data_IF_442791662084
#
_entry.id   IF_442791662084
#
_cell.length_a   1.000
_cell.length_b   1.000
_cell.length_c   1.000
_cell.angle_alpha   90.00
_cell.angle_beta   90.00
_cell.angle_gamma   90.00
#
_symmetry.space_group_name_H-M   'P 1'
#
loop_
_entity.id
_entity.type
_entity.pdbx_description
1 polymer ?
#
# COMPACT_ATOMS: atom_id res chain seq x y z
N UNK A 1 21.91 -4.20 8.85
CA UNK A 1 21.10 -4.03 8.49
C UNK A 1 19.42 -4.45 8.29
N UNK A 2 18.25 -4.32 8.32
CA UNK A 2 17.08 -5.44 8.25
C UNK A 2 17.02 -5.53 6.87
N UNK A 3 17.56 -5.86 5.86
CA UNK A 3 17.56 -6.14 4.32
C UNK A 3 18.82 -7.02 4.36
N UNK A 4 19.84 -7.42 4.86
CA UNK A 4 20.88 -8.08 5.44
C UNK A 4 20.35 -9.49 5.92
N UNK A 5 19.62 -9.64 6.45
CA UNK A 5 18.17 -10.82 7.55
C UNK A 5 18.70 -11.68 6.24
N UNK A 6 19.63 -12.49 6.46
CA UNK A 6 19.22 -14.16 5.95
C UNK A 6 17.68 -14.82 5.62
N UNK A 7 17.07 -14.47 6.77
CA UNK A 7 15.94 -15.15 7.13
C UNK A 7 15.04 -14.85 6.21
N UNK A 8 15.10 -13.08 6.20
CA UNK A 8 14.16 -11.97 5.23
C UNK A 8 14.28 -12.05 3.90
N UNK A 9 15.71 -12.36 3.66
CA UNK A 9 15.56 -12.76 2.15
C UNK A 9 15.91 -14.30 1.72
N UNK A 10 15.84 -15.12 2.21
CA UNK A 10 15.00 -16.77 2.24
C UNK A 10 13.93 -16.55 1.85
N UNK A 11 13.06 -15.76 2.81
CA UNK A 11 11.66 -15.84 2.90
C UNK A 11 10.94 -15.02 1.29
N UNK A 12 11.46 -13.68 1.14
CA UNK A 12 11.24 -13.23 -0.08
C UNK A 12 11.12 -14.09 -1.14
N UNK A 13 10.00 -13.91 -1.93
CA UNK A 13 9.60 -14.62 -3.39
C UNK A 13 10.71 -13.69 -4.78
N UNK A 14 10.89 -14.15 -5.87
CA UNK A 14 11.86 -12.91 -6.66
C UNK A 14 11.71 -11.86 -7.01
N UNK A 15 10.04 -11.67 -6.90
CA UNK A 15 9.73 -10.35 -7.24
C UNK A 15 9.83 -9.26 -6.02
N UNK A 16 9.53 -9.90 -4.98
CA UNK A 16 9.94 -8.91 -3.72
C UNK A 16 11.50 -8.59 -3.99
N UNK A 17 12.25 -9.65 -3.68
CA UNK A 17 13.35 -9.69 -3.43
C UNK A 17 14.21 -8.52 -4.57
N UNK A 18 13.42 -8.25 -5.98
CA UNK A 18 14.52 -8.11 -7.03
C UNK A 18 13.87 -6.35 -6.77
N UNK A 19 12.32 -6.21 -5.90
CA UNK A 19 11.88 -4.49 -5.91
C UNK A 19 12.97 -3.93 -4.76
N UNK A 20 12.67 -4.93 -3.21
CA UNK A 20 14.21 -4.99 -2.20
C UNK A 20 15.86 -4.50 -3.02
N UNK A 21 16.31 -5.26 -3.40
CA UNK A 21 17.29 -4.71 -3.84
C UNK A 21 17.61 -3.50 -5.22
N UNK A 22 16.41 -3.28 -5.90
CA UNK A 22 16.67 -2.03 -6.76
C UNK A 22 16.49 -0.82 -5.81
N UNK A 23 15.71 -1.37 -4.52
CA UNK A 23 15.48 0.13 -3.53
C UNK A 23 16.75 0.34 -2.94
N UNK A 24 17.59 -0.58 -2.88
CA UNK A 24 19.15 -0.62 -2.22
C UNK A 24 19.97 -0.03 -2.82
N UNK A 25 20.02 -0.74 -4.24
CA UNK A 25 21.13 0.28 -5.20
C UNK A 25 20.46 2.03 -5.53
N UNK A 26 18.92 1.50 -5.59
CA UNK A 26 19.13 3.35 -5.95
C UNK A 26 19.57 4.40 -4.29
N UNK A 27 19.27 3.87 -3.25
CA UNK A 27 19.40 4.35 -1.86
C UNK A 27 21.05 4.57 -1.87
N UNK A 28 21.96 3.63 -2.31
CA UNK A 28 23.61 3.73 -2.53
C UNK A 28 23.98 4.36 -3.60
N UNK A 29 23.41 4.54 -4.63
CA UNK A 29 23.62 5.58 -5.69
C UNK A 29 23.82 6.91 -5.27
N UNK A 30 22.90 7.29 -4.67
CA UNK A 30 22.50 8.88 -3.71
C UNK A 30 23.36 9.02 -2.48
N UNK A 31 23.81 8.12 -1.41
CA UNK A 31 24.31 8.04 -0.36
C UNK A 31 25.29 6.90 -0.42
N UNK A 32 26.60 6.92 0.02
CA UNK A 32 27.86 5.87 0.39
C UNK A 32 26.99 4.76 0.81
N UNK A 33 26.53 4.95 1.89
CA UNK A 33 26.21 4.20 3.19
C UNK A 33 24.42 4.41 3.09
N UNK A 34 23.52 3.71 3.03
CA UNK A 34 22.01 3.84 3.22
C UNK A 34 22.16 3.51 3.90
N UNK A 35 20.94 4.49 5.22
CA UNK A 35 20.65 3.93 6.37
C UNK A 35 18.94 3.42 6.18
N UNK A 36 18.48 2.66 7.37
CA UNK A 36 17.37 1.54 7.14
C UNK A 36 16.12 2.69 6.69
N UNK A 37 15.92 3.87 6.80
CA UNK A 37 15.18 5.12 6.08
C UNK A 37 15.46 5.19 4.70
N UNK A 38 16.48 5.33 4.33
CA UNK A 38 16.72 5.63 3.04
C UNK A 38 16.33 4.43 2.56
N UNK A 39 16.29 2.85 2.74
CA UNK A 39 16.14 2.00 2.20
C UNK A 39 14.50 1.91 1.98
N UNK A 40 14.10 2.01 3.13
CA UNK A 40 12.62 2.11 3.08
C UNK A 40 11.72 3.04 2.38
N UNK A 41 12.35 4.59 2.19
CA UNK A 41 11.74 5.68 1.34
C UNK A 41 12.10 5.23 0.10
N UNK A 42 12.77 4.72 -0.29
CA UNK A 42 13.03 3.74 -2.08
C UNK A 42 12.23 2.97 -2.45
N UNK A 43 11.76 1.78 -1.32
CA UNK A 43 10.50 1.00 -1.87
C UNK A 43 9.20 1.42 -1.86
N UNK A 44 8.95 1.05 -3.02
CA UNK A 44 7.51 1.54 -3.62
C UNK A 44 6.47 1.10 -2.79
N UNK A 45 5.62 1.17 -2.82
CA UNK A 45 4.24 1.13 -2.10
C UNK A 45 3.92 -0.11 -2.51
N UNK A 46 4.06 -0.59 -4.22
CA UNK A 46 3.69 -2.07 -4.52
C UNK A 46 4.66 -3.17 -3.21
N UNK A 47 5.73 -2.76 -2.90
CA UNK A 47 6.43 -3.57 -2.43
C UNK A 47 5.95 -3.82 -1.03
N UNK A 48 5.46 -3.27 -0.25
CA UNK A 48 4.93 -3.49 0.99
C UNK A 48 3.29 -4.13 0.94
N UNK A 49 2.90 -3.88 -0.34
CA UNK A 49 1.71 -4.80 -0.54
C UNK A 49 1.83 -6.25 -0.71
N UNK A 50 2.88 -6.27 -1.62
CA UNK A 50 3.80 -7.42 -2.05
C UNK A 50 4.02 -8.25 -1.03
N UNK A 51 4.34 -8.06 0.35
CA UNK A 51 4.35 -8.81 1.32
C UNK A 51 3.33 -8.99 2.21
N UNK A 52 2.09 -9.16 1.55
CA UNK A 52 0.97 -8.99 2.10
C UNK A 52 0.13 -10.47 1.70
N UNK A 53 0.88 -10.38 0.16
CA UNK A 53 0.81 -11.57 -0.62
C UNK A 53 0.78 -13.02 -0.44
N UNK A 54 0.49 -13.85 -0.72
CA UNK A 54 0.67 -15.10 -0.73
C UNK A 54 1.92 -15.62 -0.31
N UNK A 55 3.04 -15.47 -1.14
CA UNK A 55 4.47 -16.03 -1.72
C UNK A 55 4.17 -17.10 -1.81
N UNK A 56 4.93 -17.93 -1.73
CA UNK A 56 4.34 -19.57 -2.36
C UNK A 56 3.56 -20.01 -1.79
N UNK A 57 2.17 -20.51 -1.69
CA UNK A 57 1.59 -21.43 -0.53
C UNK A 57 2.17 -22.61 -0.54
N UNK A 58 2.12 -22.52 0.76
CA UNK A 58 2.81 -24.06 1.52
C UNK A 58 4.11 -24.22 1.54
N UNK A 59 5.20 -23.24 1.00
CA UNK A 59 5.93 -23.52 1.01
C UNK A 59 6.40 -22.90 2.72
N UNK A 60 7.37 -24.05 3.29
CA UNK A 60 8.26 -23.63 4.27
C UNK A 60 8.52 -22.48 4.84
N UNK A 61 9.21 -21.93 3.97
CA UNK A 61 9.91 -20.30 4.24
C UNK A 61 9.11 -19.22 3.66
N UNK A 62 8.56 -19.40 2.14
CA UNK A 62 7.64 -18.05 1.44
C UNK A 62 6.73 -18.09 1.48
N UNK A 63 6.16 -19.11 2.33
CA UNK A 63 4.39 -19.07 2.68
C UNK A 63 4.69 -17.64 3.71
N UNK A 64 4.18 -16.45 2.99
CA UNK A 64 3.68 -14.94 3.42
C UNK A 64 2.46 -15.39 4.92
N UNK A 65 1.88 -16.10 5.12
CA UNK A 65 1.18 -16.41 5.44
C UNK A 65 1.62 -17.07 7.01
N UNK A 66 2.85 -17.86 7.12
CA UNK A 66 3.24 -18.32 8.39
C UNK A 66 4.83 -17.91 8.68
N UNK A 67 5.44 -16.91 7.62
CA UNK A 67 6.59 -16.57 7.46
C UNK A 67 6.78 -15.19 8.07
N UNK A 68 5.78 -14.50 7.79
CA UNK A 68 5.70 -12.73 7.89
C UNK A 68 4.84 -12.79 8.48
N UNK A 69 3.13 -12.80 7.76
CA UNK A 69 1.72 -12.52 8.65
C UNK A 69 1.61 -13.19 10.11
N UNK A 70 1.70 -14.09 10.57
CA UNK A 70 1.33 -14.50 11.42
C UNK A 70 2.33 -14.22 12.68
N UNK A 71 3.58 -13.96 12.12
CA UNK A 71 4.73 -13.60 13.39
C UNK A 71 4.91 -12.43 13.58
N UNK A 72 4.69 -11.42 12.26
CA UNK A 72 4.92 -10.15 12.65
C UNK A 72 4.11 -9.01 12.08
N UNK A 73 3.81 -9.30 10.61
CA UNK A 73 3.37 -8.26 9.81
C UNK A 73 1.75 -7.85 10.31
N UNK A 74 0.64 -8.66 10.97
CA UNK A 74 -0.42 -8.63 11.56
C UNK A 74 -0.52 -7.25 12.74
N UNK A 75 0.78 -7.48 12.93
CA UNK A 75 1.03 -6.20 14.21
C UNK A 75 1.16 -4.59 13.84
N UNK A 76 1.44 -5.05 12.83
CA UNK A 76 1.34 -3.58 12.07
C UNK A 76 -0.31 -2.92 11.65
N UNK A 77 -1.37 -3.83 12.13
CA UNK A 77 -2.62 -3.27 11.90
C UNK A 77 -3.03 -3.87 13.42
N UNK A 78 -3.00 -3.12 14.15
CA UNK A 78 -3.51 -3.49 15.78
C UNK A 78 -4.74 -3.49 15.71
N UNK A 79 -5.58 -2.59 14.46
CA UNK A 79 -7.35 -2.32 14.88
C UNK A 79 -7.69 -2.89 14.10
N UNK A 80 -6.92 -4.19 13.65
CA UNK A 80 -7.22 -5.49 12.26
C UNK A 80 -7.30 -6.87 12.67
N UNK A 81 -8.96 -7.21 12.52
CA UNK A 81 -9.08 -8.59 13.08
C UNK A 81 -9.32 -9.40 12.34
N UNK A 82 -8.98 -9.12 10.66
CA UNK A 82 -9.21 -10.16 9.93
C UNK A 82 -8.29 -10.67 9.37
N UNK A 83 -8.79 -11.33 8.33
CA UNK A 83 -7.08 -12.50 7.50
C UNK A 83 -6.28 -11.69 6.68
N UNK A 84 -4.86 -12.19 6.42
CA UNK A 84 -3.95 -11.09 5.17
C UNK A 84 -4.64 -11.51 4.10
N UNK A 85 -5.45 -12.74 3.72
CA UNK A 85 -5.79 -12.01 2.58
C UNK A 85 -6.69 -11.13 1.91
N UNK A 86 -7.68 -10.94 3.08
CA UNK A 86 -8.24 -10.04 2.97
C UNK A 86 -8.40 -8.53 2.93
N UNK A 87 -7.04 -7.98 3.99
CA UNK A 87 -6.19 -7.11 4.05
C UNK A 87 -5.23 -6.25 2.59
N UNK A 88 -4.69 -7.89 2.29
CA UNK A 88 -3.97 -8.05 1.09
C UNK A 88 -4.91 -7.35 -0.23
N UNK A 89 -6.06 -7.88 -0.36
CA UNK A 89 -6.75 -7.70 -1.39
C UNK A 89 -7.51 -5.92 -1.53
N UNK A 90 -7.66 -5.56 0.06
CA UNK A 90 -7.89 -4.08 -0.18
C UNK A 90 -6.87 -3.35 -0.47
N UNK A 91 -5.67 -4.08 -0.03
CA UNK A 91 -5.02 -2.51 -0.71
C UNK A 91 -4.02 -2.84 -1.62
N UNK A 92 -4.25 -4.45 -2.25
CA UNK A 92 -3.83 -4.05 -3.77
C UNK A 92 -4.79 -3.73 -4.61
N UNK A 93 -6.13 -3.36 -4.15
CA UNK A 93 -6.89 -2.21 -5.07
C UNK A 93 -6.48 -1.09 -5.09
N UNK A 94 -6.21 -0.19 -3.94
CA UNK A 94 -5.88 0.80 -3.51
C UNK A 94 -4.58 1.07 -4.50
N UNK A 95 -3.93 -0.01 -4.30
CA UNK A 95 -2.52 0.12 -5.41
C UNK A 95 -2.80 0.27 -6.81
N UNK A 96 -3.67 -0.43 -7.16
CA UNK A 96 -4.38 -0.37 -8.47
C UNK A 96 -4.57 0.72 -9.02
N UNK A 97 -5.44 1.57 -8.14
CA UNK A 97 -5.98 3.06 -8.58
C UNK A 97 -5.17 4.04 -8.05
N UNK A 98 -4.01 3.97 -7.71
CA UNK A 98 -3.34 5.40 -6.96
C UNK A 98 -2.09 4.91 -8.10
N UNK A 99 -1.87 3.93 -9.16
CA UNK A 99 -0.66 3.92 -10.03
C UNK A 99 -1.45 4.17 -11.24
N UNK A 100 -3.10 4.33 -11.29
CA UNK A 100 -3.53 4.55 -12.58
C UNK A 100 -3.36 6.26 -12.56
N UNK A 101 -3.42 6.71 -11.24
CA UNK A 101 -3.67 8.30 -10.61
C UNK A 101 -1.84 8.55 -11.54
N UNK A 102 -0.77 8.04 -10.86
CA UNK A 102 0.13 8.40 -11.20
C UNK A 102 0.42 8.10 -12.51
N UNK A 103 0.31 7.42 -12.95
CA UNK A 103 -0.01 7.09 -15.01
C UNK A 103 -0.23 8.34 -15.77
N UNK A 104 -1.24 9.01 -14.76
CA UNK A 104 -2.18 10.46 -15.60
C UNK A 104 -3.20 8.92 -16.41
N UNK A 105 -3.64 8.42 -16.26
CA UNK A 105 -4.85 7.10 -16.60
C UNK A 105 -6.17 7.91 -15.93
N UNK A 106 -7.03 8.05 -17.04
CA UNK A 106 -8.60 8.02 -16.48
C UNK A 106 -9.27 7.35 -15.00
N UNK A 107 -9.10 7.87 -14.31
CA UNK A 107 -9.95 7.14 -12.72
C UNK A 107 -11.78 7.46 -12.92
N UNK A 108 -12.22 8.59 -13.90
CA UNK A 108 -13.39 8.57 -13.56
C UNK A 108 -14.66 7.28 -13.81
N UNK A 109 -14.36 6.53 -14.17
CA UNK A 109 -15.36 5.69 -14.27
C UNK A 109 -15.10 4.15 -12.93
N UNK A 110 -13.80 4.65 -12.09
CA UNK A 110 -13.46 4.46 -10.67
C UNK A 110 -14.68 4.61 -9.85
N UNK A 111 -15.49 3.92 -8.99
CA UNK A 111 -15.91 4.49 -7.61
C UNK A 111 -14.91 5.07 -6.77
N UNK A 112 -14.97 6.10 -6.90
CA UNK A 112 -13.61 7.09 -6.24
C UNK A 112 -14.01 7.30 -4.69
N UNK A 113 -15.57 7.43 -4.40
CA UNK A 113 -15.61 7.74 -3.49
C UNK A 113 -15.62 6.30 -2.42
N UNK A 114 -16.03 5.26 -2.98
CA UNK A 114 -15.92 4.00 -2.02
C UNK A 114 -14.04 3.68 -2.01
N UNK A 115 -13.26 4.67 -3.13
CA UNK A 115 -11.79 3.88 -2.83
C UNK A 115 -11.64 4.79 -1.37
N UNK A 116 -11.51 6.30 -1.31
CA UNK A 116 -11.59 7.06 -0.47
C UNK A 116 -12.10 6.68 0.82
N UNK A 117 -13.09 5.59 1.24
CA UNK A 117 -13.92 5.09 2.11
C UNK A 117 -12.80 3.96 2.75
N UNK A 118 -12.17 3.42 1.67
CA UNK A 118 -11.14 2.10 1.75
C UNK A 118 -9.87 2.55 2.28
N UNK A 119 -9.39 3.56 1.75
CA UNK A 119 -8.07 4.39 2.41
C UNK A 119 -8.22 4.73 3.66
N UNK A 120 -9.06 5.43 4.01
CA UNK A 120 -9.69 5.73 5.31
C UNK A 120 -9.42 4.40 6.39
N UNK A 121 -10.35 3.77 6.22
CA UNK A 121 -10.44 2.46 6.80
C UNK A 121 -9.36 1.64 7.26
N UNK A 122 -8.59 1.33 5.70
CA UNK A 122 -7.62 0.78 6.20
C UNK A 122 -6.40 1.25 7.13
N UNK A 123 -6.03 2.94 6.90
CA UNK A 123 -5.33 3.45 8.10
C UNK A 123 -6.14 3.72 9.57
N UNK A 124 -7.22 3.68 9.44
CA UNK A 124 -7.72 3.26 10.64
C UNK A 124 -7.23 2.39 11.43
N UNK A 125 -6.48 0.91 10.41
CA UNK A 125 -5.99 -0.53 10.89
C UNK A 125 -4.86 -0.32 11.74
N UNK A 126 -3.96 1.00 11.27
CA UNK A 126 -2.96 1.24 11.63
C UNK A 126 -3.15 2.34 12.55
N UNK A 127 -3.69 2.78 12.67
CA UNK A 127 -3.98 4.61 13.79
C UNK A 127 -5.45 5.13 13.81
N UNK A 128 -6.79 5.24 14.54
CA UNK A 128 -8.04 5.56 14.05
C UNK A 128 -7.89 6.82 13.91
N UNK A 129 -6.75 7.82 14.68
CA UNK A 129 -6.30 9.39 14.34
C UNK A 129 -5.95 9.44 12.64
N UNK A 130 -5.76 8.80 12.30
CA UNK A 130 -5.32 7.97 10.77
C UNK A 130 -6.62 8.56 10.20
N UNK A 131 -7.20 7.63 10.37
CA UNK A 131 -8.66 7.76 9.82
C UNK A 131 -8.99 9.00 10.27
N UNK A 132 -9.29 9.06 11.43
CA UNK A 132 -9.97 10.89 11.33
C UNK A 132 -9.46 11.56 10.40
N UNK A 133 -8.07 11.65 10.46
CA UNK A 133 -7.44 12.80 9.61
C UNK A 133 -7.71 12.69 8.17
N UNK A 134 -7.80 11.59 7.54
CA UNK A 134 -8.23 11.63 6.03
C UNK A 134 -9.76 12.14 6.19
N UNK A 135 -10.97 11.10 6.64
CA UNK A 135 -12.06 12.12 6.39
C UNK A 135 -12.13 13.50 6.78
N UNK A 136 -11.65 14.27 7.74
CA UNK A 136 -11.74 15.26 8.22
C UNK A 136 -11.06 16.11 6.64
N UNK A 137 -10.09 15.91 6.10
CA UNK A 137 -9.30 16.81 5.04
C UNK A 137 -9.24 16.27 3.40
N UNK A 138 -10.23 14.93 3.16
CA UNK A 138 -10.27 14.41 2.06
C UNK A 138 -11.50 15.46 1.69
N UNK A 139 -11.18 15.70 0.21
CA UNK A 139 -12.28 16.70 -0.96
C UNK A 139 -12.57 15.82 -1.92
N UNK A 140 -12.53 14.67 -2.22
CA UNK A 140 -12.85 13.88 -3.00
C UNK A 140 -14.59 13.42 -3.24
N UNK A 141 -14.87 13.30 -1.51
CA UNK A 141 -16.40 13.50 -1.62
C UNK A 141 -17.25 13.98 -2.50
N UNK A 142 -16.60 15.90 -1.75
CA UNK A 142 -17.47 17.13 -1.91
C UNK A 142 -17.35 17.16 -3.85
N UNK A 143 -16.24 16.96 -4.53
CA UNK A 143 -15.94 16.66 -5.91
C UNK A 143 -17.22 15.77 -6.02
N UNK A 144 -16.96 14.55 -6.31
CA UNK A 144 -18.04 13.62 -6.45
C UNK A 144 -19.64 13.78 -6.25
N UNK A 145 -19.83 14.38 -5.21
CA UNK A 145 -21.51 14.98 -5.22
C UNK A 145 -21.44 16.14 -5.99
N UNK A 146 -20.64 17.00 -6.45
CA UNK A 146 -20.78 18.17 -7.35
C UNK A 146 -20.96 17.56 -8.97
N UNK A 147 -20.20 16.16 -9.17
CA UNK A 147 -19.87 15.81 -10.52
C UNK A 147 -21.29 15.86 -11.23
N UNK A 148 -22.68 15.59 -10.58
CA UNK A 148 -23.53 15.22 -11.22
C UNK A 148 -23.69 16.97 -11.97
N UNK A 149 -23.58 18.16 -11.08
CA UNK A 149 -24.17 19.59 -12.00
C UNK A 149 -23.05 20.28 -12.56
N UNK A 150 -22.06 19.53 -12.31
CA UNK A 150 -20.99 19.96 -13.56
C UNK A 150 -21.23 19.34 -14.53
N UNK A 151 -21.88 17.68 -14.82
CA UNK A 151 -22.05 17.26 -16.17
C UNK A 151 -23.42 17.93 -16.51
N UNK A 152 -24.34 17.85 -15.96
CA UNK A 152 -25.57 18.32 -16.42
C UNK A 152 -25.79 20.12 -16.64
N UNK A 153 -25.04 21.23 -15.92
CA UNK A 153 -25.54 22.20 -15.89
C UNK A 153 -23.61 23.16 -16.33
N UNK A 154 -22.84 22.31 -16.74
CA UNK A 154 -21.33 22.86 -17.18
C UNK A 154 -20.71 23.56 -15.90
N UNK A 155 -21.10 23.94 -14.63
CA UNK A 155 -20.85 24.24 -13.85
C UNK A 155 -19.23 23.88 -12.76
N UNK A 156 -18.12 24.95 -13.59
CA UNK A 156 -16.96 24.36 -12.57
C UNK A 156 -17.13 24.70 -11.02
N UNK A 157 -16.11 23.76 -10.31
CA UNK A 157 -16.12 23.95 -8.75
C UNK A 157 -14.35 24.19 -8.31
N UNK A 158 -13.88 25.40 -9.39
CA UNK A 158 -12.33 25.44 -9.49
C UNK A 158 -12.43 26.54 -8.07
#
# INVERSE_FOLDING_TARGET
DWWEDRRLSATLVDREWKSLHDAILTSARRKHYPTPDDVVAATGFGFWVGLLGAGVPRHPVQSYETSLWQPRLHRAFPDYSGGRKRLHAELDLIRGVRNRVAHHEPVFRSDVGNLIDRIARVAGYIDPHAEAYIRANERVSTIVAAKRDFVEHGRTFI
#
